data_IF_450408366858
#
_entry.id   IF_450408366858
#
_cell.length_a   1.000
_cell.length_b   1.000
_cell.length_c   1.000
_cell.angle_alpha   90.00
_cell.angle_beta   90.00
_cell.angle_gamma   90.00
#
_symmetry.space_group_name_H-M   'P 1'
#
loop_
_entity.id
_entity.type
_entity.pdbx_description
1 polymer ?
#
# COMPACT_ATOMS: atom_id res chain seq x y z
N UNK A 1 43.93 30.02 -31.83
CA UNK A 1 43.82 29.90 -30.58
C UNK A 1 42.02 30.01 -30.32
N UNK A 2 41.30 29.20 -30.27
CA UNK A 2 39.47 29.33 -30.41
C UNK A 2 39.40 29.02 -28.74
N UNK A 3 39.31 30.27 -28.39
CA UNK A 3 38.26 30.70 -26.98
C UNK A 3 37.27 29.85 -26.57
N UNK A 4 37.10 28.42 -26.33
CA UNK A 4 35.63 27.51 -25.84
C UNK A 4 34.99 28.52 -25.16
N UNK A 5 34.06 28.90 -25.34
CA UNK A 5 33.03 29.52 -24.74
C UNK A 5 32.56 28.87 -23.28
N UNK A 6 33.25 29.04 -22.24
CA UNK A 6 32.09 28.29 -20.94
C UNK A 6 30.52 28.86 -20.92
N UNK A 7 30.06 28.38 -21.77
CA UNK A 7 28.66 28.42 -21.89
C UNK A 7 28.19 28.30 -20.51
N UNK A 8 27.98 29.75 -19.72
CA UNK A 8 27.64 29.82 -18.58
C UNK A 8 26.09 29.14 -17.86
N UNK A 9 26.27 28.35 -17.03
CA UNK A 9 25.34 27.80 -16.13
C UNK A 9 24.33 28.58 -15.69
N UNK A 10 23.13 28.54 -16.43
CA UNK A 10 21.85 29.89 -15.94
C UNK A 10 21.87 29.26 -14.24
N UNK A 11 21.89 30.39 -13.16
CA UNK A 11 21.72 29.94 -11.89
C UNK A 11 20.38 29.34 -11.88
N UNK A 12 20.12 28.06 -11.23
CA UNK A 12 18.34 27.57 -10.78
C UNK A 12 17.67 29.27 -10.11
N UNK A 13 16.46 28.84 -10.49
CA UNK A 13 16.02 30.20 -9.58
C UNK A 13 15.39 29.40 -8.40
N UNK A 14 15.60 29.69 -7.06
CA UNK A 14 14.74 29.11 -6.06
C UNK A 14 13.81 29.37 -5.81
N UNK A 15 12.80 29.65 -6.56
CA UNK A 15 11.36 29.21 -6.56
C UNK A 15 11.04 27.91 -7.33
N UNK A 16 11.83 27.60 -8.40
CA UNK A 16 11.79 26.29 -9.10
C UNK A 16 12.26 25.47 -8.43
N UNK A 17 13.16 25.27 -7.76
CA UNK A 17 14.00 24.61 -6.54
C UNK A 17 12.83 24.38 -5.70
N UNK A 18 12.32 25.01 -4.95
CA UNK A 18 10.99 24.97 -4.28
C UNK A 18 9.68 24.31 -4.71
N UNK A 19 9.38 24.69 -5.86
CA UNK A 19 8.52 23.95 -6.35
C UNK A 19 9.09 22.44 -6.63
N UNK A 20 10.19 21.94 -6.92
CA UNK A 20 10.26 20.97 -7.12
C UNK A 20 10.41 19.71 -6.11
N UNK A 21 11.09 20.60 -4.96
CA UNK A 21 10.46 19.88 -3.43
C UNK A 21 9.04 20.02 -2.68
N UNK A 22 8.29 20.38 -3.16
CA UNK A 22 7.18 20.69 -2.85
C UNK A 22 6.26 19.20 -3.62
N UNK A 23 6.60 19.05 -5.04
CA UNK A 23 6.13 18.41 -5.55
C UNK A 23 6.15 16.73 -5.24
N UNK A 24 7.39 16.61 -5.06
CA UNK A 24 7.78 15.58 -4.86
C UNK A 24 7.61 15.37 -3.01
N UNK A 25 7.60 16.31 -2.41
CA UNK A 25 7.02 15.27 -1.27
C UNK A 25 5.57 15.79 -0.99
N UNK A 26 4.92 16.57 -1.95
CA UNK A 26 3.67 15.52 -2.56
C UNK A 26 3.16 14.31 -3.08
N UNK A 27 4.31 13.92 -3.66
CA UNK A 27 4.43 12.55 -4.54
C UNK A 27 4.82 11.59 -3.45
N UNK A 28 5.73 11.51 -2.27
CA UNK A 28 5.73 10.76 -1.45
C UNK A 28 4.22 10.61 -0.41
N UNK A 29 4.09 11.71 -0.12
CA UNK A 29 2.70 11.93 0.54
C UNK A 29 1.42 11.24 0.54
N UNK A 30 1.73 11.25 -1.13
CA UNK A 30 0.15 10.42 -1.49
C UNK A 30 1.03 9.24 -1.83
N UNK A 31 1.73 8.86 -2.13
CA UNK A 31 2.37 7.51 -2.29
C UNK A 31 2.12 6.73 -1.01
N UNK A 32 2.38 7.58 0.09
CA UNK A 32 2.09 6.86 1.41
C UNK A 32 1.13 6.45 1.67
N UNK A 33 -0.09 6.93 1.75
CA UNK A 33 -1.51 7.31 1.71
C UNK A 33 -2.22 6.29 0.84
N UNK A 34 -1.66 6.18 -0.56
CA UNK A 34 -1.97 4.82 -1.42
C UNK A 34 -1.64 3.50 -0.65
N UNK A 35 0.08 3.36 -0.54
CA UNK A 35 0.51 1.81 0.52
C UNK A 35 -0.29 1.93 1.48
N UNK A 36 -1.08 2.87 2.64
CA UNK A 36 -2.03 2.60 3.53
C UNK A 36 -3.67 1.99 3.34
N UNK A 37 -4.18 2.83 2.30
CA UNK A 37 -5.48 2.34 1.83
C UNK A 37 -5.27 1.31 1.26
N UNK A 38 -4.24 0.74 0.21
CA UNK A 38 -4.16 -0.86 -0.12
C UNK A 38 -3.79 -1.65 1.02
N UNK A 39 -3.30 -1.48 2.35
CA UNK A 39 -3.24 -2.31 3.30
C UNK A 39 -4.53 -2.77 4.12
N UNK A 40 -4.97 -1.03 4.48
CA UNK A 40 -6.13 -1.50 5.48
C UNK A 40 -7.63 -1.32 4.33
N UNK A 41 -7.52 -1.22 3.26
CA UNK A 41 -9.02 -1.21 2.37
C UNK A 41 -9.88 -0.59 3.08
N UNK A 42 -9.55 0.74 3.81
CA UNK A 42 -10.15 1.05 4.62
C UNK A 42 -11.22 2.44 3.65
N UNK A 43 -11.27 2.84 2.93
CA UNK A 43 -11.62 4.19 2.84
C UNK A 43 -11.34 4.10 0.63
N UNK A 44 -12.38 3.87 -0.01
CA UNK A 44 -12.12 4.12 -1.61
C UNK A 44 -12.42 5.48 -1.57
N UNK A 45 -13.07 6.56 -0.89
CA UNK A 45 -12.47 7.82 -1.11
C UNK A 45 -11.59 8.70 -0.76
N UNK A 46 -10.67 7.78 0.26
CA UNK A 46 -9.01 8.33 0.37
C UNK A 46 -8.27 7.95 -0.76
N UNK A 47 -8.69 6.48 -1.24
CA UNK A 47 -7.99 5.97 -2.17
C UNK A 47 -7.68 7.22 -3.49
N UNK A 48 -9.21 7.15 -4.19
CA UNK A 48 -9.82 8.37 -4.85
C UNK A 48 -9.05 9.48 -4.79
N UNK A 49 -8.67 10.36 -3.77
CA UNK A 49 -8.39 11.66 -3.43
C UNK A 49 -6.70 11.20 -3.47
N UNK A 50 -6.40 10.31 -3.24
CA UNK A 50 -4.83 10.11 -3.36
C UNK A 50 -4.19 9.57 -4.60
N UNK A 51 -5.38 9.07 -5.22
CA UNK A 51 -5.24 9.14 -6.88
C UNK A 51 -4.85 10.33 -7.50
N UNK A 52 -5.97 11.08 -7.34
CA UNK A 52 -6.31 12.66 -7.86
C UNK A 52 -5.55 13.32 -7.41
N UNK A 53 -4.81 13.41 -6.25
CA UNK A 53 -3.51 14.60 -5.89
C UNK A 53 -2.32 13.71 -6.45
N UNK A 54 -2.09 12.76 -6.59
CA UNK A 54 -1.05 11.82 -7.40
C UNK A 54 -0.88 12.24 -9.23
N UNK A 55 -2.76 12.48 -9.73
CA UNK A 55 -2.07 12.89 -11.27
C UNK A 55 -1.74 14.56 -11.09
N UNK A 56 -2.29 15.19 -10.28
CA UNK A 56 -2.17 16.90 -10.28
C UNK A 56 -0.29 17.02 -9.91
N UNK A 57 -0.02 16.43 -9.04
CA UNK A 57 1.59 16.05 -8.93
C UNK A 57 2.53 15.71 -9.86
N UNK A 58 2.11 14.83 -10.45
CA UNK A 58 2.40 14.13 -11.77
C UNK A 58 2.47 14.97 -13.04
N UNK A 59 1.26 15.58 -13.17
CA UNK A 59 1.68 16.88 -14.04
C UNK A 59 1.97 17.66 -13.81
N UNK A 60 2.49 18.71 -12.51
CA UNK A 60 3.37 19.73 -12.08
C UNK A 60 4.56 19.09 -11.92
N UNK A 61 4.80 18.58 -11.87
CA UNK A 61 6.31 17.64 -11.94
C UNK A 61 6.43 17.51 -13.30
N UNK A 62 6.08 17.21 -14.71
CA UNK A 62 6.70 17.06 -15.89
C UNK A 62 6.57 18.21 -16.47
N UNK A 63 6.02 19.56 -16.36
CA UNK A 63 6.18 20.53 -16.87
C UNK A 63 7.50 21.53 -15.68
N UNK A 64 7.46 21.04 -14.92
CA UNK A 64 9.00 21.65 -13.63
C UNK A 64 9.78 20.96 -14.87
N UNK A 65 9.66 19.19 -14.88
CA UNK A 65 10.79 18.98 -15.72
C UNK A 65 11.62 19.09 -16.88
N UNK A 66 10.58 19.76 -17.74
CA UNK A 66 10.62 20.17 -19.03
C UNK A 66 11.30 21.40 -19.00
N UNK A 67 11.25 22.20 -18.28
CA UNK A 67 11.89 23.45 -17.54
C UNK A 67 13.37 23.24 -17.00
N UNK A 68 13.68 22.31 -16.05
CA UNK A 68 14.41 21.57 -15.32
C UNK A 68 15.46 21.28 -16.75
N UNK A 69 15.17 20.09 -17.67
CA UNK A 69 16.04 19.82 -18.40
C UNK A 69 16.75 20.46 -19.26
N UNK A 70 15.24 21.35 -19.94
CA UNK A 70 16.15 22.29 -21.07
C UNK A 70 16.36 23.51 -20.81
N UNK A 71 16.23 24.46 -19.58
CA UNK A 71 16.51 25.66 -18.78
C UNK A 71 17.74 25.76 -18.22
N UNK A 72 17.45 24.39 -17.63
CA UNK A 72 18.51 24.07 -16.21
C UNK A 72 19.39 23.54 -15.80
N UNK A 73 19.62 22.26 -16.65
CA UNK A 73 20.27 21.19 -17.02
C UNK A 73 20.48 20.60 -15.20
N UNK A 74 19.33 20.47 -14.51
CA UNK A 74 19.12 19.92 -13.36
C UNK A 74 18.49 18.39 -12.98
N UNK A 75 19.64 17.32 -13.91
CA UNK A 75 18.90 16.41 -14.18
C UNK A 75 18.77 15.55 -12.82
N UNK A 76 19.33 15.45 -11.50
CA UNK A 76 19.41 14.81 -10.47
C UNK A 76 17.69 15.27 -9.48
N UNK A 77 17.41 16.09 -9.38
CA UNK A 77 16.48 16.89 -8.83
C UNK A 77 15.12 16.20 -9.97
N UNK A 78 15.35 16.53 -10.98
CA UNK A 78 14.01 15.90 -11.66
C UNK A 78 13.75 14.46 -11.46
N UNK A 79 14.70 13.56 -11.40
CA UNK A 79 14.82 12.26 -11.23
C UNK A 79 13.84 11.87 -10.23
N UNK A 80 14.05 12.40 -8.85
CA UNK A 80 13.67 12.06 -7.77
C UNK A 80 12.15 11.88 -7.59
N UNK A 81 11.45 12.54 -8.31
CA UNK A 81 9.68 12.25 -8.43
C UNK A 81 9.13 10.10 -8.66
N UNK A 82 10.13 10.53 -9.79
CA UNK A 82 10.26 9.26 -10.66
C UNK A 82 10.58 7.99 -10.13
N UNK A 83 11.55 7.97 -9.12
CA UNK A 83 12.32 7.02 -8.64
C UNK A 83 11.42 6.86 -7.19
N UNK A 84 10.96 7.66 -6.32
CA UNK A 84 9.86 7.23 -5.65
C UNK A 84 8.78 6.56 -5.69
N UNK A 85 8.05 7.25 -6.76
CA UNK A 85 6.64 6.34 -7.42
C UNK A 85 7.29 4.95 -8.00
N UNK A 86 8.03 4.98 -8.85
CA UNK A 86 8.84 3.73 -9.48
C UNK A 86 8.80 2.97 -8.34
N UNK A 87 9.70 3.19 -6.76
CA UNK A 87 9.52 2.36 -5.56
C UNK A 87 8.70 2.45 -4.99
N UNK A 88 7.81 3.04 -4.84
CA UNK A 88 6.30 3.07 -4.26
C UNK A 88 5.65 1.90 -5.24
N UNK A 89 5.31 1.88 -6.25
CA UNK A 89 4.49 1.28 -7.10
C UNK A 89 5.10 -0.15 -6.61
N UNK A 90 6.83 -0.52 -7.08
CA UNK A 90 7.11 -1.29 -6.99
C UNK A 90 7.03 -2.43 -5.88
N UNK A 91 7.20 -2.00 -4.46
CA UNK A 91 6.58 -2.35 -2.96
C UNK A 91 5.73 -2.58 -3.33
N UNK A 92 4.08 -1.88 -4.03
CA UNK A 92 3.12 -2.82 -4.00
C UNK A 92 3.37 -4.23 -4.51
N UNK A 93 3.64 -4.04 -5.97
CA UNK A 93 3.73 -5.06 -6.55
C UNK A 93 4.85 -6.53 -5.72
N UNK A 94 5.26 -6.10 -4.89
CA UNK A 94 6.14 -7.55 -4.57
C UNK A 94 5.66 -7.71 -3.42
N UNK A 95 4.71 -7.24 -3.19
CA UNK A 95 3.77 -7.38 -1.46
C UNK A 95 4.34 -7.34 -0.29
N UNK A 96 5.27 -6.00 -0.63
CA UNK A 96 6.33 -5.36 0.86
C UNK A 96 5.17 -5.17 2.25
N UNK A 97 4.24 -3.91 1.65
CA UNK A 97 3.44 -3.23 2.46
C UNK A 97 2.70 -4.30 2.96
N UNK A 98 1.86 -5.37 2.42
CA UNK A 98 1.21 -6.93 3.22
C UNK A 98 1.80 -7.28 4.28
N UNK A 99 3.11 -7.88 3.79
CA UNK A 99 4.53 -8.39 4.69
C UNK A 99 4.45 -7.46 6.01
N UNK A 100 4.82 -6.21 6.02
CA UNK A 100 5.36 -5.38 6.86
C UNK A 100 3.95 -5.01 7.70
N UNK A 101 2.69 -4.77 6.84
CA UNK A 101 1.38 -4.41 7.86
C UNK A 101 1.34 -5.84 8.90
N UNK A 102 1.02 -7.08 7.86
CA UNK A 102 1.50 -8.73 8.49
C UNK A 102 2.22 -8.32 10.48
N UNK A 103 3.56 -7.93 9.87
CA UNK A 103 4.70 -8.19 10.68
C UNK A 103 4.29 -7.21 12.15
N UNK A 104 3.66 -6.05 11.52
CA UNK A 104 3.57 -4.84 12.88
C UNK A 104 2.21 -5.01 13.71
N UNK A 105 1.12 -5.92 13.08
CA UNK A 105 0.44 -5.93 13.27
C UNK A 105 0.11 -8.05 14.33
N UNK A 106 0.43 -8.79 13.44
CA UNK A 106 0.31 -10.04 14.41
C UNK A 106 0.35 -10.40 15.67
N UNK A 107 1.33 -9.37 16.51
CA UNK A 107 1.13 -9.39 18.09
C UNK A 107 -0.35 -9.13 18.49
N UNK A 108 -1.06 -8.29 18.16
CA UNK A 108 -2.35 -7.95 18.63
C UNK A 108 -3.46 -8.87 17.40
N UNK A 109 -3.07 -9.65 16.59
CA UNK A 109 -3.85 -10.83 16.19
C UNK A 109 -4.02 -11.76 17.42
N UNK A 110 -2.71 -11.86 17.49
CA UNK A 110 -2.29 -13.25 18.57
C UNK A 110 -2.99 -13.42 20.00
N UNK A 111 -2.69 -12.03 20.06
CA UNK A 111 -3.31 -12.01 21.30
C UNK A 111 -5.41 -12.15 22.00
N UNK A 112 -5.59 -11.55 20.12
CA UNK A 112 -6.96 -11.59 20.34
C UNK A 112 -7.81 -13.45 19.67
N UNK A 113 -6.61 -13.91 19.01
CA UNK A 113 -7.19 -15.54 18.43
C UNK A 113 -7.22 -15.93 19.42
N UNK A 114 -6.90 -16.26 20.17
CA UNK A 114 -7.09 -16.97 21.68
C UNK A 114 -8.26 -17.04 21.86
N UNK A 115 -9.48 -16.05 22.33
CA UNK A 115 -10.58 -15.78 23.09
C UNK A 115 -11.44 -15.20 21.93
N UNK A 116 -11.26 -15.08 20.94
CA UNK A 116 -12.08 -14.78 19.60
C UNK A 116 -13.19 -14.44 19.52
N UNK A 117 -13.33 -13.10 20.43
CA UNK A 117 -14.72 -12.39 20.75
C UNK A 117 -15.11 -12.25 19.46
N UNK A 118 -16.70 -12.30 19.56
CA UNK A 118 -17.31 -12.32 18.28
C UNK A 118 -17.73 -10.41 18.75
N UNK A 119 -17.14 -9.86 17.58
CA UNK A 119 -17.03 -8.09 17.03
C UNK A 119 -16.54 -7.74 15.66
N UNK A 120 -16.55 -6.88 15.88
CA UNK A 120 -16.28 -5.57 14.22
C UNK A 120 -16.05 -4.35 14.48
N UNK A 121 -15.07 -4.01 13.71
CA UNK A 121 -15.05 -2.82 13.26
C UNK A 121 -13.71 -2.08 14.52
N UNK A 122 -12.45 -2.88 14.55
CA UNK A 122 -11.38 -2.41 15.32
C UNK A 122 -10.26 -2.98 15.17
N UNK A 123 -9.18 -2.17 15.00
CA UNK A 123 -8.00 -2.04 14.58
C UNK A 123 -7.13 -2.96 15.40
N UNK A 124 -6.35 -3.54 14.29
CA UNK A 124 -5.41 -4.61 15.08
C UNK A 124 -3.92 -3.92 14.47
N UNK A 125 -3.02 -3.48 15.36
CA UNK A 125 -2.00 -2.89 14.95
C UNK A 125 -2.09 -2.00 13.72
N UNK A 126 -1.34 -1.67 12.63
CA UNK A 126 -1.58 -1.06 11.34
C UNK A 126 -2.86 -1.49 10.82
N UNK A 127 -3.58 -2.65 10.82
CA UNK A 127 -4.86 -3.46 10.08
C UNK A 127 -5.94 -3.28 10.64
N UNK A 128 -7.52 -2.52 9.69
CA UNK A 128 -8.59 -2.50 10.42
C UNK A 128 -9.65 -4.17 9.43
N UNK A 129 -9.93 -4.39 10.77
CA UNK A 129 -10.67 -5.70 10.48
C UNK A 129 -12.07 -5.29 11.06
N UNK A 130 -13.00 -5.34 10.20
CA UNK A 130 -14.57 -4.97 9.98
C UNK A 130 -14.74 -6.13 10.72
N UNK A 131 -14.86 -7.50 10.96
CA UNK A 131 -15.43 -8.20 11.61
C UNK A 131 -14.38 -9.22 12.32
N UNK A 132 -14.61 -9.86 13.84
CA UNK A 132 -14.24 -11.08 14.34
C UNK A 132 -15.29 -12.22 14.66
N UNK A 133 -15.09 -13.27 13.86
CA UNK A 133 -15.49 -14.31 14.30
C UNK A 133 -15.29 -16.07 13.86
N UNK A 134 -15.74 -16.89 14.72
CA UNK A 134 -15.60 -18.34 14.88
C UNK A 134 -16.13 -18.69 13.57
N UNK A 135 -15.84 -19.38 12.67
CA UNK A 135 -15.77 -20.49 11.47
C UNK A 135 -14.93 -21.43 11.76
N UNK A 136 -15.70 -22.81 10.96
CA UNK A 136 -14.72 -24.01 11.03
C UNK A 136 -13.56 -24.34 11.98
N UNK A 137 -14.14 -23.74 13.18
CA UNK A 137 -12.62 -24.25 14.33
C UNK A 137 -11.62 -23.56 14.51
N UNK A 138 -11.80 -22.46 13.56
CA UNK A 138 -10.75 -21.40 13.85
C UNK A 138 -11.81 -19.78 14.25
N UNK A 139 -10.52 -18.76 14.66
CA UNK A 139 -10.68 -17.56 14.79
C UNK A 139 -10.42 -16.53 13.26
N UNK A 140 -11.87 -16.28 12.70
CA UNK A 140 -11.85 -15.40 11.41
C UNK A 140 -11.89 -14.02 11.54
N UNK A 141 -10.66 -13.21 11.30
CA UNK A 141 -10.85 -11.69 10.80
C UNK A 141 -10.84 -11.41 8.99
N UNK A 142 -12.33 -10.82 9.19
CA UNK A 142 -12.78 -9.95 8.05
C UNK A 142 -11.80 -8.41 7.99
N UNK A 143 -11.38 -8.65 6.98
CA UNK A 143 -10.17 -7.43 6.79
C UNK A 143 -11.24 -6.54 5.51
N UNK A 144 -11.40 -7.54 4.27
CA UNK A 144 -12.04 -7.17 3.43
C UNK A 144 -13.12 -6.96 4.09
N UNK A 145 -14.41 -6.01 3.21
CA UNK A 145 -16.10 -5.99 3.72
C UNK A 145 -17.03 -7.30 3.44
N UNK A 146 -16.01 -8.13 2.31
CA UNK A 146 -17.38 -9.25 2.33
C UNK A 146 -16.30 -10.31 1.47
N UNK A 147 -15.20 -10.34 1.45
CA UNK A 147 -14.96 -11.46 0.44
C UNK A 147 -12.93 -11.97 1.33
N UNK A 148 -12.57 -11.60 2.02
CA UNK A 148 -11.05 -12.07 2.58
C UNK A 148 -10.60 -11.67 3.74
N UNK A 149 -9.52 -12.07 4.45
CA UNK A 149 -8.60 -11.68 5.43
C UNK A 149 -8.09 -12.71 6.14
N UNK A 150 -7.68 -12.92 7.41
CA UNK A 150 -6.90 -13.53 8.40
C UNK A 150 -7.50 -14.76 9.00
N UNK A 151 -6.95 -15.89 8.98
CA UNK A 151 -8.02 -16.62 9.90
C UNK A 151 -6.83 -17.28 10.85
N UNK A 152 -7.81 -17.63 12.27
CA UNK A 152 -6.13 -18.50 13.45
C UNK A 152 -6.55 -19.69 13.40
N UNK A 153 -5.69 -20.84 13.24
CA UNK A 153 -6.20 -22.13 13.50
C UNK A 153 -5.40 -22.48 15.13
N UNK A 154 -5.88 -22.73 15.99
CA UNK A 154 -4.55 -23.70 16.87
C UNK A 154 -4.04 -24.55 16.92
N UNK A 155 -2.69 -24.77 17.61
CA UNK A 155 -2.07 -25.60 17.10
C UNK A 155 -2.39 -26.98 17.18
N UNK A 156 -2.14 -27.56 16.49
CA UNK A 156 -2.92 -29.35 16.38
C UNK A 156 -4.19 -29.26 15.21
N UNK A 157 -4.97 -28.01 15.03
CA UNK A 157 -5.93 -27.80 14.15
C UNK A 157 -5.37 -27.53 12.99
N UNK A 158 -5.86 -28.02 11.91
CA UNK A 158 -6.09 -27.69 10.74
C UNK A 158 -6.92 -26.95 10.11
N UNK A 159 -6.65 -25.81 8.85
CA UNK A 159 -7.82 -24.97 8.34
C UNK A 159 -8.62 -26.23 7.08
N UNK A 160 -9.96 -26.17 7.43
CA UNK A 160 -10.65 -27.37 6.20
C UNK A 160 -10.13 -27.14 5.06
N UNK A 161 -9.44 -27.94 4.20
CA UNK A 161 -9.32 -28.32 2.76
C UNK A 161 -10.27 -28.37 2.01
N UNK A 162 -10.00 -28.53 0.70
CA UNK A 162 -11.13 -28.78 -0.17
C UNK A 162 -11.19 -27.95 -1.47
N UNK A 163 -11.89 -28.42 -2.40
CA UNK A 163 -12.08 -27.80 -3.82
C UNK A 163 -12.56 -26.67 -3.68
N UNK A 164 -12.84 -25.20 -4.08
CA UNK A 164 -13.40 -24.11 -4.11
C UNK A 164 -14.92 -24.09 -3.80
N UNK A 165 -15.51 -24.00 -3.05
CA UNK A 165 -17.32 -24.08 -3.13
C UNK A 165 -17.56 -22.77 -3.31
N UNK A 166 -19.07 -22.18 -3.77
CA UNK A 166 -19.55 -21.21 -3.73
C UNK A 166 -19.49 -20.70 -1.94
N UNK A 167 -19.62 -19.42 -1.77
CA UNK A 167 -19.62 -19.06 -0.41
C UNK A 167 -19.14 -19.44 0.97
N UNK A 168 -17.84 -20.48 0.61
CA UNK A 168 -16.70 -21.44 1.84
C UNK A 168 -15.75 -20.97 1.94
N UNK A 169 -15.35 -20.44 2.69
CA UNK A 169 -13.97 -19.83 2.80
C UNK A 169 -12.76 -20.88 2.15
N UNK A 170 -11.83 -20.67 1.56
CA UNK A 170 -10.79 -20.88 1.31
C UNK A 170 -9.69 -20.48 1.65
N UNK A 171 -8.94 -21.36 2.39
CA UNK A 171 -7.73 -20.92 3.64
C UNK A 171 -6.39 -21.22 2.94
N UNK A 172 -5.46 -20.37 2.88
CA UNK A 172 -4.15 -20.11 2.40
C UNK A 172 -2.88 -20.02 3.55
N UNK A 173 -2.27 -21.06 3.64
CA UNK A 173 -1.19 -21.09 4.99
C UNK A 173 -0.48 -20.13 4.58
N UNK A 174 -0.16 -19.14 5.38
CA UNK A 174 1.27 -17.85 5.24
C UNK A 174 2.36 -17.70 6.37
N UNK A 175 1.74 -18.28 7.70
CA UNK A 175 2.18 -17.79 8.77
C UNK A 175 1.93 -18.86 9.79
N UNK A 176 3.06 -19.72 10.52
CA UNK A 176 2.36 -20.44 11.73
C UNK A 176 1.20 -20.23 12.46
N UNK A 177 0.29 -21.22 12.06
CA UNK A 177 -1.18 -21.42 12.55
C UNK A 177 -1.95 -19.92 12.01
N UNK A 178 -1.71 -19.43 10.75
CA UNK A 178 -2.38 -18.80 10.08
C UNK A 178 -2.25 -18.43 8.85
N UNK A 179 -3.59 -18.39 8.75
CA UNK A 179 -4.11 -18.65 6.82
C UNK A 179 -5.14 -17.45 6.64
N UNK A 180 -4.41 -16.98 5.02
CA UNK A 180 -5.18 -16.27 4.06
C UNK A 180 -6.84 -16.71 3.89
N UNK A 181 -7.84 -16.01 4.07
CA UNK A 181 -9.05 -16.57 3.60
C UNK A 181 -9.36 -15.79 2.99
N UNK A 182 -10.34 -16.21 1.72
CA UNK A 182 -11.22 -15.83 0.63
C UNK A 182 -12.43 -16.44 0.21
N UNK A 183 -13.38 -15.84 0.34
CA UNK A 183 -15.10 -16.33 -0.08
C UNK A 183 -15.52 -16.45 -1.41
N UNK A 184 -14.70 -17.46 -2.62
CA UNK A 184 -15.10 -17.50 -4.36
C UNK A 184 -16.48 -16.56 -4.35
N UNK A 185 -17.16 -16.23 -4.96
CA UNK A 185 -17.81 -15.76 -5.63
C UNK A 185 -18.05 -16.64 -7.01
N UNK A 186 -18.73 -17.89 -7.23
CA UNK A 186 -18.77 -18.21 -8.28
C UNK A 186 -19.46 -17.37 -9.06
N UNK A 187 -19.30 -16.57 -10.33
CA UNK A 187 -20.27 -16.08 -11.22
C UNK A 187 -21.10 -17.33 -12.60
N UNK A 188 -21.90 -17.89 -12.37
CA UNK A 188 -22.19 -18.24 -13.10
C UNK A 188 -22.62 -17.92 -14.28
#
# INVERSE_FOLDING_TARGET
MSKVGTSGAVATPRGWRQAMRSTTATACLGIAVLLFEVVTDYSLLALLVAAAVLIVAGVAWMVLAAAGCAKYREYPAVAAAPIVVGLGLGSVYSGVPDRLAWWLSEGSFTQVAQDCPNGGGAWFGVMHVDNVYRSDGGCVFAIYATDGGVAYFAPGTTAPGGPPQPYRHVYEPFAPNWYRFSTPILHD
#
